data_IF_622098552837
#
_entry.id   IF_622098552837
#
_cell.length_a   1.000
_cell.length_b   1.000
_cell.length_c   1.000
_cell.angle_alpha   90.00
_cell.angle_beta   90.00
_cell.angle_gamma   90.00
#
_symmetry.space_group_name_H-M   'P 1'
#
loop_
_entity.id
_entity.type
_entity.pdbx_description
1 polymer ?
#
# COMPACT_ATOMS: atom_id res chain seq x y z
N UNK A 1 25.19 23.22 -69.34
CA UNK A 1 24.65 22.42 -68.27
C UNK A 1 25.44 22.92 -66.37
N UNK A 2 24.66 23.75 -66.29
CA UNK A 2 24.79 24.51 -64.73
C UNK A 2 24.36 23.36 -63.76
N UNK A 3 25.13 22.65 -63.08
CA UNK A 3 24.65 22.15 -61.73
C UNK A 3 24.10 23.23 -60.79
N UNK A 4 23.22 22.85 -60.30
CA UNK A 4 22.07 23.61 -59.17
C UNK A 4 23.06 22.89 -58.12
N UNK A 5 23.63 23.45 -56.63
CA UNK A 5 24.20 23.71 -55.87
C UNK A 5 23.13 23.23 -54.72
N UNK A 6 22.92 22.52 -53.91
CA UNK A 6 21.95 22.41 -52.94
C UNK A 6 21.95 23.41 -51.63
N UNK A 7 21.12 23.95 -51.05
CA UNK A 7 21.44 24.34 -49.88
C UNK A 7 21.53 24.07 -48.42
N UNK A 8 22.29 24.47 -48.34
CA UNK A 8 22.73 23.95 -46.78
C UNK A 8 22.38 23.90 -45.56
N UNK A 9 22.02 22.77 -45.18
CA UNK A 9 21.34 22.23 -43.55
C UNK A 9 22.03 23.05 -42.94
N UNK A 10 21.59 24.09 -42.16
CA UNK A 10 21.60 24.37 -40.72
C UNK A 10 21.77 23.46 -39.82
N UNK A 11 22.77 22.77 -39.08
CA UNK A 11 22.80 22.18 -38.20
C UNK A 11 22.78 22.64 -37.03
N UNK A 12 21.33 23.30 -36.56
CA UNK A 12 20.82 22.99 -35.29
C UNK A 12 21.26 21.97 -34.29
N UNK A 13 22.46 22.35 -33.63
CA UNK A 13 23.33 21.23 -32.86
C UNK A 13 22.22 21.19 -31.76
N UNK A 14 20.99 20.43 -31.70
CA UNK A 14 20.55 20.07 -30.62
C UNK A 14 21.11 19.15 -29.90
N UNK A 15 22.20 19.08 -28.81
CA UNK A 15 22.21 18.27 -28.53
C UNK A 15 21.34 16.97 -27.47
N UNK A 16 21.40 15.63 -27.97
CA UNK A 16 20.58 14.97 -27.60
C UNK A 16 20.96 14.58 -26.42
N UNK A 17 21.19 15.22 -24.83
CA UNK A 17 20.97 14.81 -23.92
C UNK A 17 20.26 13.45 -23.81
N UNK A 18 21.24 12.25 -24.02
CA UNK A 18 20.49 11.24 -23.82
C UNK A 18 20.05 10.72 -22.30
N UNK A 19 18.90 10.97 -22.39
CA UNK A 19 18.34 10.59 -20.88
C UNK A 19 18.53 9.14 -20.68
N UNK A 20 19.64 9.04 -19.40
CA UNK A 20 19.78 7.78 -19.16
C UNK A 20 18.33 7.22 -18.77
N UNK A 21 18.13 6.12 -19.31
CA UNK A 21 17.45 5.45 -18.90
C UNK A 21 16.87 4.81 -17.20
N UNK A 22 15.97 4.91 -16.59
CA UNK A 22 15.99 4.97 -14.92
C UNK A 22 15.48 3.07 -15.01
N UNK A 23 16.76 2.68 -14.20
CA UNK A 23 16.27 1.33 -14.28
C UNK A 23 15.19 0.94 -13.37
N UNK A 24 14.41 -0.10 -14.23
CA UNK A 24 12.75 -0.17 -14.08
C UNK A 24 12.85 -0.94 -11.94
N UNK A 25 11.97 -0.06 -11.14
CA UNK A 25 11.46 -0.80 -10.34
C UNK A 25 12.18 -1.48 -9.20
N UNK A 26 12.38 -3.19 -9.44
CA UNK A 26 13.24 -3.51 -8.38
C UNK A 26 14.65 -3.45 -8.55
N UNK A 27 14.85 -3.48 -9.43
CA UNK A 27 16.25 -2.85 -9.51
C UNK A 27 17.26 -1.78 -9.83
N UNK A 28 16.32 -0.81 -9.91
CA UNK A 28 16.24 0.58 -9.19
C UNK A 28 16.38 0.52 -7.64
N UNK A 29 16.00 0.17 -6.53
CA UNK A 29 15.87 -0.19 -5.51
C UNK A 29 17.47 -0.64 -5.12
N UNK A 30 17.44 -2.24 -5.89
CA UNK A 30 19.14 -2.76 -5.37
C UNK A 30 20.45 -1.89 -5.91
N UNK A 31 19.82 -1.16 -6.86
CA UNK A 31 20.78 -0.51 -7.05
C UNK A 31 21.31 1.35 -6.42
N UNK A 32 20.23 1.31 -5.49
CA UNK A 32 20.50 2.45 -4.74
C UNK A 32 19.58 3.27 -5.04
N UNK A 33 19.00 3.80 -6.38
CA UNK A 33 18.40 4.20 -6.88
C UNK A 33 16.98 4.63 -6.74
N UNK A 34 16.79 5.25 -5.51
CA UNK A 34 15.14 5.20 -4.95
C UNK A 34 14.44 5.79 -6.36
N UNK A 35 14.78 6.55 -7.09
CA UNK A 35 13.85 7.54 -7.68
C UNK A 35 13.72 9.12 -7.55
N UNK A 36 14.38 9.60 -6.59
CA UNK A 36 14.27 10.58 -5.59
C UNK A 36 14.75 11.79 -6.59
N UNK A 37 14.19 12.85 -7.31
CA UNK A 37 14.58 14.01 -8.11
C UNK A 37 15.07 14.83 -6.60
N UNK A 38 15.87 15.83 -7.77
CA UNK A 38 16.34 17.06 -6.66
C UNK A 38 15.21 18.11 -6.14
N UNK A 39 15.39 17.93 -5.21
CA UNK A 39 14.08 18.53 -4.44
C UNK A 39 12.45 17.85 -4.11
N UNK A 40 12.47 16.57 -4.03
CA UNK A 40 11.78 15.78 -3.66
C UNK A 40 11.07 15.82 -2.07
N UNK A 41 12.74 15.56 -1.88
CA UNK A 41 12.50 15.72 -0.27
C UNK A 41 11.96 17.27 0.66
N UNK A 42 12.55 18.12 -0.12
CA UNK A 42 11.81 19.63 0.55
C UNK A 42 10.33 19.45 0.20
N UNK A 43 9.93 19.44 -1.16
CA UNK A 43 8.56 19.48 -1.49
C UNK A 43 7.53 18.17 -0.53
N UNK A 44 8.05 17.48 -0.08
CA UNK A 44 7.24 16.43 0.68
C UNK A 44 7.16 16.91 2.12
N UNK A 45 8.59 17.39 2.67
CA UNK A 45 8.43 17.21 4.31
C UNK A 45 7.42 19.02 4.03
N UNK A 46 7.78 20.11 3.15
CA UNK A 46 6.67 21.44 3.35
C UNK A 46 5.49 21.29 3.03
N UNK A 47 5.38 20.42 2.41
CA UNK A 47 3.76 19.67 2.47
C UNK A 47 3.67 18.95 3.68
N UNK A 48 3.71 18.66 4.28
CA UNK A 48 3.47 17.67 5.35
C UNK A 48 3.87 18.90 6.52
N UNK A 49 4.81 19.68 6.66
CA UNK A 49 4.47 21.00 7.31
C UNK A 49 3.06 21.58 7.41
N UNK A 50 2.70 22.00 6.41
CA UNK A 50 1.47 22.70 6.23
C UNK A 50 0.58 22.03 6.68
N UNK A 51 -0.18 20.61 7.33
CA UNK A 51 -1.10 20.20 7.73
C UNK A 51 -0.69 20.05 8.95
N UNK A 52 0.63 20.30 9.45
CA UNK A 52 1.33 20.26 11.28
C UNK A 52 0.70 21.78 11.50
N UNK A 53 0.71 22.55 10.45
CA UNK A 53 0.66 23.97 11.49
C UNK A 53 -0.90 24.03 11.32
N UNK A 54 -1.58 23.54 10.93
CA UNK A 54 -3.56 23.29 10.72
C UNK A 54 -3.97 23.10 11.98
N UNK A 55 -5.08 23.89 12.45
CA UNK A 55 -5.74 23.57 13.97
C UNK A 55 -6.69 22.33 13.61
N UNK A 56 -7.13 21.80 14.59
CA UNK A 56 -7.37 20.36 14.68
C UNK A 56 -8.99 21.01 14.08
N UNK A 57 -9.70 20.02 13.47
CA UNK A 57 -11.07 20.15 12.99
C UNK A 57 -11.95 19.60 13.82
N UNK A 58 -12.99 20.40 14.07
CA UNK A 58 -14.28 19.89 14.86
C UNK A 58 -15.40 18.98 14.22
N UNK A 59 -14.59 17.40 14.57
CA UNK A 59 -15.52 16.35 13.91
C UNK A 59 -16.86 16.30 14.09
N UNK A 60 -17.36 16.99 14.54
CA UNK A 60 -19.27 17.08 14.79
C UNK A 60 -19.29 18.03 13.56
N UNK A 61 -19.09 18.90 13.51
CA UNK A 61 -18.99 19.59 12.52
C UNK A 61 -18.76 19.40 10.92
N UNK A 62 -19.79 18.19 10.19
CA UNK A 62 -19.13 17.77 8.69
C UNK A 62 -19.18 18.86 7.67
N UNK A 63 -19.48 19.84 7.73
CA UNK A 63 -18.59 20.69 6.78
C UNK A 63 -17.79 21.61 6.67
N UNK A 64 -17.32 21.78 7.94
CA UNK A 64 -15.81 22.07 8.51
C UNK A 64 -15.03 20.75 7.84
N UNK A 65 -15.41 19.37 8.51
CA UNK A 65 -15.02 17.96 7.89
C UNK A 65 -14.32 17.58 6.31
N UNK A 66 -15.70 18.14 5.72
CA UNK A 66 -15.53 18.62 4.30
C UNK A 66 -15.12 19.26 3.90
N UNK A 67 -14.62 20.31 3.67
CA UNK A 67 -13.61 22.19 3.63
C UNK A 67 -12.07 21.15 3.54
N UNK A 68 -11.91 20.84 5.00
CA UNK A 68 -10.78 20.16 5.67
C UNK A 68 -10.30 19.22 4.51
N UNK A 69 -11.15 18.15 3.91
CA UNK A 69 -11.08 17.44 3.25
C UNK A 69 -10.13 17.58 1.92
N UNK A 70 -11.41 18.49 1.45
CA UNK A 70 -11.24 19.18 -0.07
C UNK A 70 -9.59 20.04 -0.04
N UNK A 71 -9.35 20.47 1.17
CA UNK A 71 -8.26 21.48 0.82
C UNK A 71 -6.80 20.47 1.38
N UNK A 72 -7.23 19.36 1.74
CA UNK A 72 -5.80 18.46 2.05
C UNK A 72 -5.67 17.41 0.60
N UNK A 73 -7.18 17.59 -0.49
CA UNK A 73 -6.41 16.42 -1.70
C UNK A 73 -5.93 18.05 -2.35
N UNK A 74 -6.77 19.13 -1.99
CA UNK A 74 -6.06 19.88 -3.19
C UNK A 74 -4.56 20.33 -2.71
N UNK A 75 -4.32 20.26 -1.76
CA UNK A 75 -2.92 20.72 -1.55
C UNK A 75 -2.02 19.46 -1.99
N UNK A 76 -2.24 18.14 -1.89
CA UNK A 76 -1.22 17.17 -2.72
C UNK A 76 -1.43 17.30 -4.07
N UNK A 77 -2.52 17.57 -4.76
CA UNK A 77 -2.56 18.14 -6.01
C UNK A 77 -1.93 19.09 -6.49
N UNK A 78 -1.54 20.34 -5.50
CA UNK A 78 -0.84 21.33 -6.18
C UNK A 78 0.30 20.89 -5.76
N UNK A 79 1.37 20.10 -4.94
CA UNK A 79 2.18 19.85 -4.54
C UNK A 79 2.73 18.77 -5.64
N UNK A 80 2.02 17.96 -6.41
CA UNK A 80 1.85 17.22 -7.32
C UNK A 80 2.35 15.93 -6.03
N UNK A 81 2.14 15.70 -5.56
CA UNK A 81 2.31 14.23 -4.39
C UNK A 81 1.12 13.72 -4.24
N UNK A 82 1.72 12.05 -3.78
CA UNK A 82 0.60 11.17 -3.47
C UNK A 82 0.14 11.32 -2.30
N UNK A 83 -1.44 11.38 -2.61
CA UNK A 83 -2.39 11.28 -1.24
C UNK A 83 -1.88 10.34 -0.13
N UNK A 84 -1.56 10.28 1.22
CA UNK A 84 -1.95 9.11 2.05
C UNK A 84 -2.43 9.26 3.33
N UNK A 85 -2.36 8.19 3.93
CA UNK A 85 -3.84 7.98 4.92
C UNK A 85 -3.19 8.71 6.48
N UNK A 86 -2.09 9.03 6.28
CA UNK A 86 -0.91 9.34 7.56
C UNK A 86 -1.53 11.04 7.31
N UNK A 87 -1.31 11.48 6.00
CA UNK A 87 -1.07 12.89 5.60
C UNK A 87 -2.98 13.16 5.94
N UNK A 88 -3.71 12.53 5.84
CA UNK A 88 -5.69 12.95 6.01
C UNK A 88 -5.06 12.92 7.55
N UNK A 89 -5.04 11.48 8.36
CA UNK A 89 -5.14 12.00 9.78
C UNK A 89 -4.80 13.07 10.39
N UNK A 90 -3.22 13.77 9.60
CA UNK A 90 -2.71 14.90 10.25
C UNK A 90 -3.64 16.11 10.03
N UNK A 91 -4.11 15.60 9.01
CA UNK A 91 -4.58 17.01 8.01
C UNK A 91 -6.06 17.65 8.82
N UNK A 92 -6.89 15.96 9.46
CA UNK A 92 -7.80 16.21 10.40
C UNK A 92 -7.86 16.74 11.95
N UNK A 93 -6.19 16.30 12.28
CA UNK A 93 -5.74 16.60 13.28
C UNK A 93 -6.27 15.59 14.59
N UNK A 94 -6.04 14.17 13.97
CA UNK A 94 -6.68 13.10 14.94
C UNK A 94 -5.45 11.73 14.36
N UNK A 95 -5.22 11.00 15.13
CA UNK A 95 -4.30 10.03 14.94
C UNK A 95 -4.78 9.12 14.01
N UNK A 96 -3.38 7.86 13.50
CA UNK A 96 -4.48 7.20 12.46
C UNK A 96 -4.99 6.00 12.80
N UNK A 97 -4.80 5.90 14.32
CA UNK A 97 -6.56 4.74 14.91
C UNK A 97 -7.37 5.58 14.76
N UNK A 98 -7.55 6.50 15.67
CA UNK A 98 -8.76 7.23 15.50
C UNK A 98 -9.55 7.76 14.02
N UNK A 99 -8.61 8.24 13.39
CA UNK A 99 -9.16 7.66 11.83
C UNK A 99 -10.19 6.50 11.14
N UNK A 100 -9.15 5.31 11.43
CA UNK A 100 -9.51 4.03 11.06
C UNK A 100 -10.69 4.15 11.94
N UNK A 101 -10.59 3.87 13.38
CA UNK A 101 -12.17 3.94 14.13
C UNK A 101 -13.36 4.47 13.18
N UNK A 102 -13.54 5.96 13.13
CA UNK A 102 -14.49 6.94 11.81
C UNK A 102 -14.46 6.11 10.53
N UNK A 103 -13.51 5.40 9.81
CA UNK A 103 -13.27 4.62 9.32
C UNK A 103 -14.82 3.59 8.81
N UNK A 104 -14.12 2.32 9.91
CA UNK A 104 -15.19 1.42 10.34
C UNK A 104 -16.80 1.62 11.28
N UNK A 105 -16.31 2.71 11.82
CA UNK A 105 -17.55 2.88 12.94
C UNK A 105 -17.56 2.58 14.26
N UNK A 106 -16.02 1.51 14.38
CA UNK A 106 -16.09 0.88 15.56
C UNK A 106 -14.56 1.30 16.51
N UNK A 107 -14.80 1.53 17.72
CA UNK A 107 -13.94 1.94 18.54
C UNK A 107 -12.88 0.15 18.86
N UNK A 108 -11.92 0.52 19.00
CA UNK A 108 -10.86 -0.36 19.12
C UNK A 108 -10.89 -0.48 20.95
N UNK A 109 -11.72 -1.97 21.05
CA UNK A 109 -12.03 -1.79 22.78
C UNK A 109 -13.27 -2.20 23.14
N UNK A 110 -14.08 -2.25 22.15
CA UNK A 110 -15.75 -2.65 22.55
C UNK A 110 -16.36 -1.61 22.96
N UNK A 111 -15.89 -0.65 23.27
CA UNK A 111 -16.86 0.28 24.50
C UNK A 111 -17.40 1.74 23.04
N UNK A 112 -19.00 1.79 23.12
CA UNK A 112 -19.38 2.94 23.05
C UNK A 112 -19.09 2.83 21.11
N UNK A 113 -20.45 3.11 20.31
CA UNK A 113 -20.56 3.70 19.24
C UNK A 113 -19.74 5.01 19.15
N UNK A 114 -19.15 5.87 17.81
CA UNK A 114 -18.46 7.00 17.97
C UNK A 114 -19.51 7.71 18.21
N UNK A 115 -19.44 8.63 18.76
CA UNK A 115 -20.94 9.50 19.22
C UNK A 115 -20.81 10.81 18.21
N UNK A 116 -20.12 10.56 16.55
CA UNK A 116 -20.13 11.54 15.82
C UNK A 116 -21.38 11.38 14.16
N UNK A 117 -21.39 12.78 13.85
CA UNK A 117 -22.53 12.80 12.78
C UNK A 117 -22.63 11.98 11.99
N UNK A 118 -23.56 10.79 11.06
CA UNK A 118 -23.32 10.30 10.02
C UNK A 118 -22.70 10.95 8.97
N UNK A 119 -22.92 12.25 8.90
CA UNK A 119 -22.52 12.97 7.35
C UNK A 119 -20.82 12.86 7.37
N UNK A 120 -20.11 12.96 9.10
CA UNK A 120 -18.56 12.93 9.34
C UNK A 120 -18.63 11.50 8.66
N UNK A 121 -19.02 10.52 8.90
CA UNK A 121 -18.65 8.94 8.98
C UNK A 121 -18.43 9.11 7.58
N UNK A 122 -19.63 9.24 6.76
CA UNK A 122 -19.43 9.41 5.23
C UNK A 122 -18.81 9.90 4.64
N UNK A 123 -18.02 10.69 5.17
CA UNK A 123 -17.45 11.94 4.18
C UNK A 123 -15.81 11.07 4.52
N UNK A 124 -15.53 10.88 5.11
CA UNK A 124 -14.11 10.37 6.29
C UNK A 124 -14.05 9.00 5.25
N UNK A 125 -15.18 8.15 4.74
CA UNK A 125 -15.27 6.91 4.85
C UNK A 125 -14.88 7.41 2.69
N UNK A 126 -16.12 7.98 2.27
CA UNK A 126 -15.66 9.11 0.50
C UNK A 126 -14.18 9.08 0.36
N UNK A 127 -13.74 10.07 1.37
CA UNK A 127 -12.12 10.22 1.54
C UNK A 127 -11.11 9.43 1.33
N UNK A 128 -11.54 8.08 2.34
CA UNK A 128 -10.74 6.75 1.72
C UNK A 128 -10.81 6.36 0.03
N UNK A 129 -11.93 6.11 -0.04
CA UNK A 129 -12.39 5.64 -1.24
C UNK A 129 -11.87 6.49 -2.66
N UNK A 130 -11.47 8.06 -2.40
CA UNK A 130 -10.39 8.58 -2.89
C UNK A 130 -9.44 7.90 -3.12
N UNK A 131 -8.52 8.02 -1.56
CA UNK A 131 -7.15 7.28 -1.62
C UNK A 131 -6.71 6.01 -2.37
N UNK A 132 -8.07 5.17 -2.26
CA UNK A 132 -8.05 3.54 -2.32
C UNK A 132 -7.58 3.49 -4.18
N UNK A 133 -8.82 4.34 -4.95
CA UNK A 133 -8.63 4.66 -6.14
C UNK A 133 -7.43 5.20 -6.86
N UNK A 134 -7.25 5.91 -5.88
CA UNK A 134 -5.73 7.02 -6.62
C UNK A 134 -4.76 5.84 -6.26
N UNK A 135 -4.56 4.89 -5.22
CA UNK A 135 -3.57 3.67 -5.28
C UNK A 135 -3.84 3.14 -6.30
N UNK A 136 -4.98 2.38 -6.64
CA UNK A 136 -5.59 1.87 -7.97
C UNK A 136 -4.43 2.26 -9.41
N UNK A 137 -4.95 3.32 -9.41
CA UNK A 137 -4.59 4.37 -10.91
C UNK A 137 -2.89 4.25 -10.56
N UNK A 138 -2.51 4.84 -9.81
CA UNK A 138 -1.39 4.88 -9.73
C UNK A 138 -0.43 3.49 -9.54
N UNK A 139 -0.80 2.11 -8.98
CA UNK A 139 -0.69 1.06 -9.24
C UNK A 139 -0.32 0.77 -11.10
N UNK A 140 -1.44 0.86 -11.47
CA UNK A 140 -1.93 0.39 -12.73
C UNK A 140 -0.84 1.42 -13.59
N UNK A 141 -0.85 2.46 -13.50
CA UNK A 141 0.00 3.44 -14.20
C UNK A 141 1.65 3.05 -14.24
N UNK A 142 1.69 2.16 -13.14
CA UNK A 142 3.33 1.93 -12.69
C UNK A 142 3.86 3.18 -12.05
N UNK A 143 3.35 4.16 -11.68
CA UNK A 143 3.54 5.29 -10.67
C UNK A 143 3.90 4.84 -9.36
N UNK A 144 4.17 3.54 -8.71
CA UNK A 144 4.14 2.78 -7.42
C UNK A 144 4.70 1.82 -7.91
N UNK A 145 5.77 1.43 -6.34
CA UNK A 145 6.44 0.12 -6.30
C UNK A 145 5.17 -0.99 -6.33
N UNK A 146 5.41 -2.02 -7.15
CA UNK A 146 4.09 -2.69 -6.74
C UNK A 146 3.94 -3.68 -5.47
N UNK A 147 5.18 -3.87 -4.67
CA UNK A 147 5.40 -4.54 -3.63
C UNK A 147 4.58 -3.39 -2.43
N UNK A 148 5.40 -2.09 -2.04
CA UNK A 148 4.72 -1.26 -1.86
C UNK A 148 3.58 -0.71 -1.65
N UNK A 149 2.64 -0.77 -3.41
CA UNK A 149 0.94 -0.66 -3.30
C UNK A 149 0.41 -2.12 -2.74
N UNK A 150 0.39 -3.43 -3.05
CA UNK A 150 -0.15 -4.43 -2.51
C UNK A 150 0.43 -4.34 -0.64
N UNK A 151 1.26 -3.91 0.01
CA UNK A 151 1.28 -3.98 1.36
C UNK A 151 0.36 -2.68 1.86
N UNK A 152 0.48 -1.49 1.46
CA UNK A 152 -0.36 -0.41 1.02
C UNK A 152 -1.71 -0.58 1.36
N UNK A 153 -2.31 -1.20 0.47
CA UNK A 153 -4.02 -1.92 -0.06
C UNK A 153 -4.28 -2.95 0.66
N UNK A 154 -3.51 -3.88 1.58
CA UNK A 154 -3.69 -4.71 2.28
C UNK A 154 -3.88 -3.99 4.00
N UNK A 155 -3.19 -3.11 3.82
CA UNK A 155 -2.74 -2.52 5.45
C UNK A 155 -4.40 -1.53 5.66
N UNK A 156 -4.39 -0.42 4.56
CA UNK A 156 -5.27 0.11 5.02
C UNK A 156 -6.60 0.41 4.21
N UNK A 157 -6.48 -0.38 3.22
CA UNK A 157 -8.00 -1.16 2.51
C UNK A 157 -8.84 -1.78 3.02
N UNK A 158 -7.66 -3.21 3.25
CA UNK A 158 -8.90 -4.20 3.65
C UNK A 158 -8.31 -5.38 2.62
N UNK A 159 -7.55 -5.13 1.42
CA UNK A 159 -7.30 -6.02 0.71
C UNK A 159 -6.57 -7.76 1.09
N UNK A 160 -7.56 -8.29 0.93
CA UNK A 160 -6.63 -10.02 0.87
C UNK A 160 -6.19 -10.71 0.46
N UNK A 161 -5.51 -11.86 0.45
CA UNK A 161 -4.93 -12.62 -0.85
C UNK A 161 -6.18 -14.05 -0.34
N UNK A 162 -6.82 -14.63 -1.45
CA UNK A 162 -7.76 -15.49 -1.16
C UNK A 162 -6.79 -16.94 -0.98
N UNK A 163 -5.89 -17.56 -0.19
CA UNK A 163 -5.84 -18.74 0.31
C UNK A 163 -6.89 -19.80 0.38
N UNK A 164 -6.92 -20.56 -0.85
CA UNK A 164 -7.86 -21.63 -0.88
C UNK A 164 -7.29 -22.77 -0.15
N UNK A 165 -7.41 -23.09 0.91
CA UNK A 165 -7.06 -24.55 1.43
C UNK A 165 -7.65 -25.13 1.08
N UNK A 166 -7.60 -26.22 -0.20
CA UNK A 166 -7.70 -27.56 -0.72
C UNK A 166 -7.48 -28.33 0.34
N UNK A 167 -7.96 -28.34 1.34
CA UNK A 167 -8.27 -29.66 2.60
C UNK A 167 -8.23 -30.76 1.97
N UNK A 168 -7.40 -31.29 1.05
CA UNK A 168 -7.38 -32.81 0.45
C UNK A 168 -7.51 -33.71 1.46
N UNK A 169 -8.39 -34.16 2.23
CA UNK A 169 -8.67 -35.31 3.43
C UNK A 169 -7.81 -36.30 2.99
N UNK A 170 -6.85 -36.45 4.34
CA UNK A 170 -5.92 -37.33 4.10
C UNK A 170 -6.83 -38.46 3.79
N UNK A 171 -6.79 -39.42 2.96
CA UNK A 171 -6.91 -40.67 2.66
C UNK A 171 -5.97 -41.61 3.63
N UNK A 172 -6.16 -41.78 4.65
CA UNK A 172 -5.66 -42.34 5.14
C UNK A 172 -5.95 -43.51 4.28
N UNK A 173 -4.85 -44.04 3.66
CA UNK A 173 -4.77 -45.73 3.50
C UNK A 173 -5.05 -46.49 4.69
N UNK A 174 -5.93 -46.39 4.86
CA UNK A 174 -6.40 -48.30 5.67
C UNK A 174 -5.42 -49.32 5.46
N UNK A 175 -4.06 -48.61 5.56
CA UNK A 175 -3.49 -49.88 5.83
C UNK A 175 -3.84 -50.79 6.64
N UNK A 176 -4.22 -51.96 6.54
CA UNK A 176 -5.06 -52.87 7.22
C UNK A 176 -3.55 -53.39 7.81
N UNK A 177 -3.26 -52.30 8.98
CA UNK A 177 -2.09 -53.19 9.74
C UNK A 177 -2.83 -53.74 10.75
N UNK A 178 -3.11 -54.98 10.82
CA UNK A 178 -4.08 -55.90 12.06
C UNK A 178 -3.40 -55.62 13.21
N UNK A 179 -4.30 -55.15 14.30
CA UNK A 179 -3.44 -54.70 15.84
C UNK A 179 -2.82 -56.14 16.48
N UNK A 180 -2.80 -57.38 15.40
CA UNK A 180 -1.76 -58.23 15.67
C UNK A 180 -0.62 -58.52 14.72
N UNK A 181 -0.19 -57.42 14.07
CA UNK A 181 0.67 -57.43 13.31
C UNK A 181 1.99 -56.34 14.09
N UNK A 182 1.00 -55.64 14.62
CA UNK A 182 1.68 -54.15 15.37
C UNK A 182 2.64 -54.98 16.35
N UNK A 183 1.79 -55.76 17.00
CA UNK A 183 1.93 -56.31 18.41
C UNK A 183 3.44 -57.34 18.07
N UNK A 184 3.18 -57.97 16.94
CA UNK A 184 4.46 -58.93 16.91
C UNK A 184 5.26 -58.36 16.20
N UNK A 185 5.81 -57.10 16.00
CA UNK A 185 7.05 -56.00 15.77
C UNK A 185 7.35 -55.67 16.81
N UNK A 186 6.24 -55.47 17.83
CA UNK A 186 6.80 -54.43 19.19
C UNK A 186 7.18 -55.89 19.57
N UNK A 187 7.02 -57.37 19.94
CA UNK A 187 7.76 -58.13 20.78
C UNK A 187 9.17 -59.08 20.09
N UNK A 188 8.81 -58.96 18.60
CA UNK A 188 10.25 -59.01 17.84
C UNK A 188 11.50 -58.73 18.39
N UNK A 189 11.26 -57.22 18.97
CA UNK A 189 12.61 -56.43 19.27
C UNK A 189 13.20 -55.86 20.72
N UNK A 190 12.01 -57.25 21.13
CA UNK A 190 12.54 -57.32 22.61
C UNK A 190 13.35 -58.05 22.91
N UNK A 191 13.83 -59.33 22.25
CA UNK A 191 13.88 -60.44 22.18
C UNK A 191 15.70 -60.93 21.77
N UNK A 192 16.44 -59.28 21.87
CA UNK A 192 17.60 -59.24 21.01
C UNK A 192 18.39 -58.84 22.27
N UNK A 193 17.95 -58.34 23.68
CA UNK A 193 18.63 -58.07 24.22
C UNK A 193 18.77 -58.61 25.68
N UNK A 194 18.73 -59.92 25.87
CA UNK A 194 18.86 -60.92 26.97
C UNK A 194 20.62 -62.24 26.65
N UNK A 195 21.12 -61.71 26.36
CA UNK A 195 22.60 -62.49 26.20
C UNK A 195 23.51 -61.55 25.99
N UNK A 196 24.44 -60.96 26.56
CA UNK A 196 25.61 -61.18 27.08
C UNK A 196 25.70 -60.58 28.80
#
# INVERSE_FOLDING_TARGET
MAKKKAPDVIDSGTEIVKQKRKPAGMAAALAGDLGQEPGDNTRIVQTNMKFFDMPRVDLHDPDAVHERLCEYFRIYGEADLKPTVAGMAMCLGVDRRRLWEIKTGTMVGGQAQLNLPPETLDLVKKAYEILETSMENYANAGKINPVMAIFMMKNHFGYQDKTEYVLTPNQKQDSDYDAEDIRKRYLSDSVVDSDS
#
